data_IF_536252868533
#
_entry.id   IF_536252868533
#
_cell.length_a   1.000
_cell.length_b   1.000
_cell.length_c   1.000
_cell.angle_alpha   90.00
_cell.angle_beta   90.00
_cell.angle_gamma   90.00
#
_symmetry.space_group_name_H-M   'P 1'
#
loop_
_entity.id
_entity.type
_entity.pdbx_description
1 polymer ?
#
# COMPACT_ATOMS: atom_id res chain seq x y z
N UNK A 1 -8.68 -5.46 4.02
CA UNK A 1 -7.25 -4.88 4.33
C UNK A 1 -6.68 -4.39 2.89
N UNK A 2 -6.31 -5.93 2.02
CA UNK A 2 -5.54 -5.51 0.67
C UNK A 2 -6.18 -4.27 0.16
N UNK A 3 -7.38 -4.42 -0.39
CA UNK A 3 -7.72 -3.08 -1.19
C UNK A 3 -8.01 -1.74 -0.42
N UNK A 4 -7.72 -1.84 0.61
CA UNK A 4 -7.02 -0.41 1.40
C UNK A 4 -6.09 0.21 1.16
N UNK A 5 -5.09 -1.05 1.29
CA UNK A 5 -3.39 -1.36 0.89
C UNK A 5 -3.85 -0.10 -0.15
N UNK A 6 -4.09 -1.59 -1.11
CA UNK A 6 -4.21 -0.59 -3.07
C UNK A 6 -4.59 0.60 -2.60
N UNK A 7 -5.56 1.25 -2.39
CA UNK A 7 -6.50 2.53 -2.50
C UNK A 7 -5.19 3.99 -1.87
N UNK A 8 -4.89 3.04 -0.37
CA UNK A 8 -3.91 4.32 0.38
C UNK A 8 -3.12 4.31 -0.77
N UNK A 9 -2.17 3.24 -1.36
CA UNK A 9 -1.20 3.66 -2.58
C UNK A 9 -1.64 4.72 -3.36
N UNK A 10 -2.70 4.30 -4.32
CA UNK A 10 -3.32 4.82 -5.17
C UNK A 10 -3.38 6.27 -5.05
N UNK A 11 -4.03 7.07 -3.66
CA UNK A 11 -4.05 7.98 -2.96
C UNK A 11 -2.38 8.82 -2.95
N UNK A 12 -1.51 8.07 -2.87
CA UNK A 12 0.47 8.63 -2.62
C UNK A 12 0.58 8.85 -4.10
N UNK A 13 0.26 7.63 -4.77
CA UNK A 13 0.42 8.05 -6.47
C UNK A 13 0.12 9.22 -6.91
N UNK A 14 -1.32 9.57 -6.74
CA UNK A 14 -2.29 10.61 -7.24
C UNK A 14 -1.72 12.06 -6.57
N UNK A 15 -0.78 11.72 -5.37
CA UNK A 15 -0.36 13.33 -4.81
C UNK A 15 1.01 13.45 -5.32
N UNK A 16 1.75 12.34 -5.95
CA UNK A 16 3.03 12.44 -6.37
C UNK A 16 2.44 13.15 -7.71
N UNK A 17 1.53 12.69 -8.32
CA UNK A 17 1.48 13.31 -9.59
C UNK A 17 0.59 14.89 -9.58
N UNK A 18 -0.02 15.12 -8.97
CA UNK A 18 -0.49 16.69 -8.32
C UNK A 18 0.19 17.25 -8.59
N UNK A 19 1.55 16.65 -7.93
CA UNK A 19 2.56 17.75 -6.72
C UNK A 19 3.54 17.71 -8.44
N UNK A 20 3.45 16.93 -9.03
CA UNK A 20 4.61 17.13 -10.24
C UNK A 20 6.26 16.53 -9.89
N UNK A 21 6.84 15.86 -10.87
CA UNK A 21 8.19 15.52 -10.29
C UNK A 21 9.27 16.61 -9.01
N UNK A 22 9.33 16.06 -7.74
CA UNK A 22 10.12 17.10 -6.66
C UNK A 22 11.20 17.53 -7.64
N UNK A 23 11.96 17.18 -8.66
CA UNK A 23 13.24 17.24 -9.10
C UNK A 23 13.06 18.55 -10.17
N UNK A 24 11.79 19.22 -10.54
CA UNK A 24 11.66 20.14 -11.29
C UNK A 24 10.90 21.53 -10.48
N UNK A 25 10.62 21.27 -9.53
CA UNK A 25 10.21 22.19 -8.32
C UNK A 25 9.98 21.58 -7.03
N UNK A 26 10.65 21.83 -6.08
CA UNK A 26 10.68 21.55 -4.85
C UNK A 26 9.37 21.76 -4.02
N UNK A 27 8.42 20.69 -3.84
CA UNK A 27 7.10 20.74 -3.38
C UNK A 27 7.38 21.83 -1.93
N UNK A 28 6.27 22.46 -1.34
CA UNK A 28 5.49 22.92 -0.11
C UNK A 28 5.71 21.88 1.25
N UNK A 29 5.92 22.77 2.32
CA UNK A 29 6.49 22.07 3.27
C UNK A 29 4.80 21.30 3.61
N UNK A 30 3.82 21.93 3.06
CA UNK A 30 2.46 21.42 3.02
C UNK A 30 2.10 20.21 2.54
N UNK A 31 2.48 20.43 0.86
CA UNK A 31 2.22 19.24 0.20
C UNK A 31 3.20 17.96 0.60
N UNK A 32 4.60 18.32 0.84
CA UNK A 32 5.52 17.05 1.47
C UNK A 32 4.79 16.52 2.88
N UNK A 33 4.58 17.29 3.68
CA UNK A 33 3.22 16.72 5.01
C UNK A 33 2.52 15.77 4.15
N UNK A 34 1.94 16.32 3.49
CA UNK A 34 0.34 15.40 2.83
C UNK A 34 0.81 14.13 2.54
N UNK A 35 1.95 13.93 1.65
CA UNK A 35 2.32 13.29 0.64
C UNK A 35 2.99 11.74 1.76
N UNK A 36 3.79 12.46 2.74
CA UNK A 36 5.04 11.84 3.71
C UNK A 36 3.31 10.85 4.90
N UNK A 37 2.00 11.85 5.08
CA UNK A 37 1.03 10.97 5.54
C UNK A 37 0.77 10.25 5.09
N UNK A 38 0.13 10.97 3.60
CA UNK A 38 -0.72 9.34 2.87
C UNK A 38 0.18 8.10 2.90
N UNK A 39 1.95 8.63 2.36
CA UNK A 39 3.10 7.27 2.21
C UNK A 39 2.74 6.47 3.53
N UNK A 40 2.79 7.16 4.91
CA UNK A 40 3.09 6.83 6.23
C UNK A 40 1.38 5.41 6.51
N UNK A 41 0.60 6.03 5.81
CA UNK A 41 -0.63 5.44 6.06
C UNK A 41 -0.40 4.06 4.67
N UNK A 42 -0.55 4.65 4.15
CA UNK A 42 -0.08 2.86 3.12
C UNK A 42 1.07 1.80 3.60
N UNK A 43 2.11 2.52 4.25
CA UNK A 43 3.19 1.58 4.72
C UNK A 43 2.72 0.51 6.10
N UNK A 44 1.85 1.40 7.25
CA UNK A 44 1.42 0.81 8.11
C UNK A 44 0.39 -0.47 7.76
N UNK A 45 -0.65 0.22 6.61
CA UNK A 45 -1.61 -0.88 6.16
C UNK A 45 -0.75 -2.20 5.50
N UNK A 46 0.16 -1.82 4.41
CA UNK A 46 1.27 -2.61 4.30
C UNK A 46 1.55 -3.79 4.98
N UNK A 47 2.31 -3.22 6.34
CA UNK A 47 2.71 -4.06 7.14
C UNK A 47 1.56 -5.16 7.96
N UNK A 48 0.11 -4.74 7.75
CA UNK A 48 -0.29 -5.49 8.47
C UNK A 48 -1.19 -6.44 8.01
N UNK A 49 -1.17 -6.25 6.32
CA UNK A 49 -1.21 -7.28 5.61
C UNK A 49 -0.44 -8.41 5.42
N UNK A 50 1.04 -7.72 5.52
CA UNK A 50 1.96 -8.95 5.62
C UNK A 50 2.59 -9.93 6.83
N UNK A 51 1.69 -9.24 7.57
CA UNK A 51 1.75 -9.99 9.30
C UNK A 51 1.02 -10.80 9.10
N UNK A 52 -0.39 -10.33 8.58
CA UNK A 52 -1.55 -11.59 8.58
C UNK A 52 -1.38 -12.56 7.66
N UNK A 53 -1.00 -12.28 6.72
CA UNK A 53 -0.13 -13.10 5.39
C UNK A 53 0.47 -14.48 6.03
N UNK A 54 1.63 -13.68 6.56
CA UNK A 54 2.94 -14.78 7.37
C UNK A 54 1.68 -15.46 8.68
N UNK A 55 1.26 -14.90 9.26
CA UNK A 55 0.86 -15.22 10.54
C UNK A 55 -0.28 -16.62 9.62
N UNK A 56 -1.34 -16.63 8.72
CA UNK A 56 -2.03 -17.29 8.19
C UNK A 56 -1.24 -18.75 7.45
N UNK A 57 -0.07 -18.32 6.92
CA UNK A 57 0.65 -19.04 6.34
C UNK A 57 1.80 -19.95 7.10
N UNK A 58 1.99 -19.87 8.77
CA UNK A 58 2.20 -20.46 8.94
C UNK A 58 1.57 -21.31 10.07
N UNK A 59 -0.01 -20.22 10.54
CA UNK A 59 -0.92 -21.57 11.11
C UNK A 59 -1.52 -22.34 9.93
N UNK A 60 -1.50 -22.73 9.04
CA UNK A 60 -2.22 -23.32 7.69
C UNK A 60 -0.83 -24.03 7.16
N UNK A 61 0.67 -24.24 7.69
CA UNK A 61 2.00 -24.46 7.13
C UNK A 61 1.74 -24.51 5.43
N UNK A 62 0.75 -23.26 4.90
CA UNK A 62 1.06 -22.74 3.37
C UNK A 62 2.36 -22.00 3.03
N UNK A 63 2.59 -21.97 1.69
CA UNK A 63 4.19 -20.81 1.46
C UNK A 63 3.72 -19.62 1.91
N UNK A 64 4.11 -18.80 2.29
CA UNK A 64 3.42 -16.86 2.28
C UNK A 64 2.89 -16.54 0.82
N UNK A 65 4.21 -16.91 -0.06
CA UNK A 65 4.13 -16.63 -1.52
C UNK A 65 2.74 -17.28 -2.66
N UNK A 66 2.06 -18.12 -1.78
CA UNK A 66 1.32 -18.83 -2.58
C UNK A 66 -0.42 -17.98 -2.13
N UNK A 67 -0.59 -17.63 0.09
CA UNK A 67 -1.23 -16.87 0.45
C UNK A 67 -1.17 -15.49 -0.44
N UNK A 68 -0.22 -15.02 -0.12
CA UNK A 68 -0.03 -13.63 -0.91
C UNK A 68 -0.62 -13.52 -2.76
N UNK A 69 -0.04 -14.66 -3.32
CA UNK A 69 -0.78 -14.39 -4.37
C UNK A 69 -2.12 -14.54 -4.74
N UNK A 70 -3.24 -15.37 -3.62
CA UNK A 70 -4.07 -15.94 -3.44
C UNK A 70 -5.21 -14.29 -2.96
N UNK A 71 -4.15 -13.66 -2.19
CA UNK A 71 -4.76 -12.52 -1.24
C UNK A 71 -5.24 -11.21 -2.91
N UNK A 72 -3.61 -11.48 -3.17
CA UNK A 72 -4.06 -10.52 -4.40
C UNK A 72 -4.88 -10.52 -5.70
N UNK A 73 -5.35 -12.26 -6.09
CA UNK A 73 -6.25 -12.51 -7.00
C UNK A 73 -7.71 -11.94 -6.16
N UNK A 74 -7.79 -12.58 -4.82
CA UNK A 74 -8.82 -11.98 -4.00
C UNK A 74 -9.38 -10.40 -4.34
N UNK A 75 -8.19 -9.55 -4.07
CA UNK A 75 -8.74 -8.25 -4.08
C UNK A 75 -8.72 -7.65 -5.49
N UNK A 76 -8.23 -8.15 -6.59
CA UNK A 76 -8.56 -7.94 -8.08
C UNK A 76 -9.68 -8.81 -8.39
N UNK A 77 -10.25 -9.38 -7.98
CA UNK A 77 -11.68 -10.57 -8.44
C UNK A 77 -13.29 -9.67 -7.69
N UNK A 78 -12.88 -8.52 -7.27
CA UNK A 78 -14.51 -7.72 -6.59
C UNK A 78 -14.32 -6.74 -8.01
N UNK A 79 -15.06 -7.17 -8.80
CA UNK A 79 -16.05 -6.40 -9.53
C UNK A 79 -17.51 -6.99 -10.55
#
# INVERSE_FOLDING_TARGET
>A
MQRTVDAAHAQAESLREQYGPPGTRPWSARQSQTYETAWRAWRDLARDVQAAVTTYATDHGEGRQDVEARVKRAAGQTE
#
